data_IF_885372284427
#
_entry.id   IF_885372284427
#
_cell.length_a   1.000
_cell.length_b   1.000
_cell.length_c   1.000
_cell.angle_alpha   90.00
_cell.angle_beta   90.00
_cell.angle_gamma   90.00
#
_symmetry.space_group_name_H-M   'P 1'
#
loop_
_entity.id
_entity.type
_entity.pdbx_description
1 polymer ?
#
# COMPACT_ATOMS: atom_id res chain seq x y z
N UNK A 1 26.36 19.02 -30.65
CA UNK A 1 25.99 18.57 -29.61
C UNK A 1 24.47 18.32 -28.83
N UNK A 2 23.51 17.13 -29.67
CA UNK A 2 22.72 17.08 -28.97
C UNK A 2 22.17 17.08 -27.60
N UNK A 3 21.43 17.77 -26.64
CA UNK A 3 21.13 17.89 -25.50
C UNK A 3 20.41 16.72 -25.02
N UNK A 4 20.11 16.50 -23.84
CA UNK A 4 19.46 15.35 -23.09
C UNK A 4 17.88 15.50 -23.86
N UNK A 5 17.53 14.33 -23.96
CA UNK A 5 16.28 13.86 -24.41
C UNK A 5 15.33 14.40 -23.22
N UNK A 6 15.54 14.40 -22.27
CA UNK A 6 14.78 14.43 -21.10
C UNK A 6 15.41 14.98 -19.89
N UNK A 7 15.18 15.70 -19.64
CA UNK A 7 15.51 16.62 -17.83
C UNK A 7 15.02 16.48 -16.65
N UNK A 8 14.87 15.63 -15.91
CA UNK A 8 14.08 15.71 -14.70
C UNK A 8 14.68 16.37 -13.35
N UNK A 9 13.90 17.28 -13.23
CA UNK A 9 14.37 18.38 -11.68
C UNK A 9 13.08 17.65 -10.88
N UNK A 10 14.03 17.38 -9.65
CA UNK A 10 13.56 17.15 -8.05
C UNK A 10 13.56 18.74 -7.01
N UNK A 11 12.17 18.81 -7.26
CA UNK A 11 12.11 20.17 -5.76
C UNK A 11 11.60 19.16 -4.43
N UNK A 12 11.69 19.78 -3.45
CA UNK A 12 11.48 19.33 -2.26
C UNK A 12 12.32 19.30 -1.38
N UNK A 13 12.48 19.25 0.53
CA UNK A 13 13.03 19.23 1.33
C UNK A 13 14.19 18.45 1.49
N UNK A 14 13.34 17.06 1.04
CA UNK A 14 14.05 15.55 0.52
C UNK A 14 15.29 15.78 -0.27
N UNK A 15 15.22 16.66 -0.87
CA UNK A 15 16.02 17.06 -2.36
C UNK A 15 17.35 18.25 -2.20
N UNK A 16 17.03 19.17 -0.85
CA UNK A 16 18.28 20.49 -0.94
C UNK A 16 19.79 19.95 -1.01
N UNK A 17 20.05 20.85 -0.91
CA UNK A 17 21.37 21.01 -1.77
C UNK A 17 22.03 20.11 -2.50
N UNK A 18 20.98 19.48 -3.83
CA UNK A 18 21.50 18.76 -4.56
C UNK A 18 21.45 16.79 -4.03
N UNK A 19 21.20 16.66 -2.88
CA UNK A 19 21.05 15.20 -2.43
C UNK A 19 19.82 14.45 -2.96
N UNK A 20 19.33 13.16 -2.77
CA UNK A 20 18.69 12.36 -2.56
C UNK A 20 18.66 11.54 -1.81
N UNK A 21 17.72 10.84 -1.33
CA UNK A 21 17.82 9.39 -0.73
C UNK A 21 17.82 8.12 -1.85
N UNK A 22 19.16 6.93 -2.07
CA UNK A 22 19.53 6.00 -3.01
C UNK A 22 17.98 5.34 -3.05
N UNK A 23 17.11 4.95 -2.17
CA UNK A 23 15.79 4.41 -2.02
C UNK A 23 14.75 5.17 -3.43
N UNK A 24 14.62 6.40 -3.03
CA UNK A 24 13.78 7.64 -3.90
C UNK A 24 14.39 7.75 -5.06
N UNK A 25 15.62 7.49 -5.49
CA UNK A 25 16.42 7.60 -6.65
C UNK A 25 15.40 6.58 -7.65
N UNK A 26 15.99 5.18 -7.36
CA UNK A 26 15.52 4.17 -7.26
C UNK A 26 13.95 4.07 -7.79
N UNK A 27 13.72 4.15 -7.01
CA UNK A 27 11.64 4.03 -6.92
C UNK A 27 11.97 5.26 -8.14
N UNK A 28 12.47 6.39 -8.24
CA UNK A 28 12.01 7.29 -9.67
C UNK A 28 11.83 6.83 -10.44
N UNK A 29 13.29 5.96 -10.88
CA UNK A 29 13.87 5.13 -11.91
C UNK A 29 13.18 3.97 -12.35
N UNK A 30 12.81 3.13 -11.53
CA UNK A 30 11.77 1.85 -11.93
C UNK A 30 10.61 2.31 -11.90
N UNK A 31 9.81 3.66 -11.63
CA UNK A 31 8.73 3.39 -12.04
C UNK A 31 8.37 4.79 -13.74
N UNK A 32 9.07 5.34 -13.62
CA UNK A 32 9.63 6.30 -14.78
C UNK A 32 9.42 5.41 -16.17
N UNK A 33 10.21 4.44 -15.93
CA UNK A 33 10.89 3.12 -16.49
C UNK A 33 9.48 2.40 -17.08
N UNK A 34 8.97 1.84 -16.00
CA UNK A 34 7.70 1.08 -16.31
C UNK A 34 6.82 2.58 -16.66
N UNK A 35 6.51 3.50 -16.62
CA UNK A 35 5.27 4.30 -17.28
C UNK A 35 5.70 4.08 -18.96
N UNK A 36 6.64 4.69 -19.00
CA UNK A 36 8.07 4.89 -20.55
C UNK A 36 7.19 3.43 -21.33
N UNK A 37 7.60 1.98 -20.66
CA UNK A 37 7.33 0.91 -21.50
C UNK A 37 5.97 0.73 -21.27
N UNK A 38 5.25 0.87 -20.11
CA UNK A 38 3.78 0.78 -21.11
C UNK A 38 3.20 1.58 -21.77
N UNK A 39 3.47 2.98 -22.02
CA UNK A 39 3.07 3.99 -23.07
C UNK A 39 3.31 3.76 -24.43
N UNK A 40 4.71 2.78 -24.48
CA UNK A 40 5.03 2.01 -25.71
C UNK A 40 4.08 1.33 -26.34
N UNK A 41 3.98 0.25 -25.42
CA UNK A 41 3.03 -0.67 -25.48
C UNK A 41 1.66 -0.44 -25.64
N UNK A 42 1.18 0.88 -25.45
CA UNK A 42 -0.37 1.52 -25.57
C UNK A 42 -0.19 1.83 -27.11
N UNK A 43 1.22 2.09 -27.50
CA UNK A 43 1.26 3.02 -28.75
C UNK A 43 1.41 1.73 -30.11
N UNK A 44 1.96 0.79 -29.25
CA UNK A 44 2.07 -0.25 -30.23
C UNK A 44 1.06 -1.32 -30.40
N UNK A 45 -0.61 -0.78 -29.97
CA UNK A 45 -1.74 -1.66 -30.05
C UNK A 45 -1.90 -2.57 -28.67
N UNK A 46 -0.48 -2.60 -27.71
CA UNK A 46 -1.37 -3.59 -26.95
C UNK A 46 -1.37 -3.11 -25.78
N UNK A 47 -2.05 -3.68 -24.82
CA UNK A 47 -2.72 -3.17 -23.50
C UNK A 47 -1.48 -3.44 -22.26
N UNK A 48 -1.58 -2.49 -21.81
CA UNK A 48 -0.35 -2.21 -20.83
C UNK A 48 -0.08 -3.00 -19.64
N UNK A 49 -1.57 -3.20 -18.43
CA UNK A 49 -2.12 -3.83 -17.67
C UNK A 49 -1.46 -5.15 -17.26
N UNK A 50 -1.25 -5.93 -19.04
CA UNK A 50 -0.48 -7.43 -18.44
C UNK A 50 1.00 -7.20 -17.67
N UNK A 51 0.78 -8.52 -16.46
CA UNK A 51 2.26 -8.48 -15.70
C UNK A 51 3.58 -9.27 -16.33
N UNK A 52 4.15 -9.26 -16.41
CA UNK A 52 5.42 -9.68 -17.04
C UNK A 52 5.99 -8.23 -17.64
N UNK A 53 7.79 -8.96 -17.83
CA UNK A 53 8.36 -8.40 -18.48
C UNK A 53 8.04 -8.03 -19.94
N UNK A 54 8.14 -6.35 -20.16
CA UNK A 54 8.07 -5.93 -21.51
C UNK A 54 8.51 -7.08 -22.79
N UNK A 55 8.03 -7.22 -24.15
CA UNK A 55 8.49 -7.70 -24.81
C UNK A 55 10.44 -7.00 -25.30
N UNK A 56 10.91 -7.78 -25.67
CA UNK A 56 12.13 -7.37 -25.78
C UNK A 56 12.33 -5.74 -26.70
N UNK A 57 12.02 -6.08 -27.67
CA UNK A 57 11.58 -4.70 -28.61
C UNK A 57 11.58 -3.28 -27.89
N UNK A 58 10.87 -3.27 -27.20
CA UNK A 58 9.71 -2.11 -26.26
C UNK A 58 11.29 -1.51 -25.50
N UNK A 59 11.53 -2.82 -24.18
CA UNK A 59 12.35 -2.63 -23.59
C UNK A 59 13.58 -2.07 -24.05
N UNK A 60 14.15 -2.39 -25.21
CA UNK A 60 15.43 -1.79 -26.07
C UNK A 60 14.77 -0.42 -26.56
N UNK A 61 13.75 -0.43 -26.93
CA UNK A 61 13.71 1.04 -27.44
C UNK A 61 13.19 1.92 -26.39
N UNK A 62 12.92 1.51 -25.66
CA UNK A 62 12.67 2.43 -24.12
C UNK A 62 13.46 2.73 -22.99
N UNK A 63 14.89 2.21 -23.02
CA UNK A 63 15.54 1.82 -22.36
C UNK A 63 16.10 3.77 -22.03
N UNK A 64 16.38 4.07 -20.84
CA UNK A 64 16.85 5.44 -20.77
C UNK A 64 18.33 4.79 -19.95
N UNK A 65 19.11 5.82 -20.12
CA UNK A 65 20.56 6.05 -19.63
C UNK A 65 20.61 7.62 -19.40
N UNK A 66 21.05 7.34 -17.70
CA UNK A 66 20.96 8.61 -16.96
C UNK A 66 23.06 8.91 -17.31
N UNK A 67 22.61 10.61 -18.14
CA UNK A 67 23.84 10.84 -19.02
C UNK A 67 24.51 12.03 -18.23
N UNK A 68 23.72 12.50 -16.84
CA UNK A 68 24.24 13.34 -16.08
C UNK A 68 23.78 13.66 -14.90
N UNK A 69 24.12 14.44 -13.74
CA UNK A 69 23.56 14.56 -12.50
C UNK A 69 23.93 16.03 -12.27
N UNK A 70 22.86 17.02 -12.10
CA UNK A 70 23.67 18.89 -11.84
C UNK A 70 23.09 18.61 -10.28
N UNK A 71 24.29 19.51 -9.91
CA UNK A 71 24.20 19.57 -8.62
C UNK A 71 23.57 21.17 -8.41
N UNK A 72 23.09 21.53 -7.22
CA UNK A 72 22.17 22.77 -6.80
C UNK A 72 20.70 22.68 -6.58
N UNK A 73 20.12 21.94 -7.90
CA UNK A 73 18.84 21.49 -7.59
C UNK A 73 19.33 19.84 -7.95
N UNK A 74 18.76 18.83 -7.10
CA UNK A 74 18.56 17.35 -7.96
C UNK A 74 18.36 17.35 -9.26
N UNK A 75 18.85 16.87 -10.21
CA UNK A 75 18.59 16.80 -11.34
C UNK A 75 19.01 15.52 -11.99
N UNK A 76 18.45 14.91 -13.12
CA UNK A 76 18.79 13.83 -14.21
C UNK A 76 18.98 14.40 -15.39
N UNK A 77 19.63 14.48 -16.19
CA UNK A 77 19.46 14.32 -17.47
C UNK A 77 20.22 13.17 -18.26
N UNK A 78 18.49 12.48 -18.94
CA UNK A 78 18.38 11.25 -19.86
C UNK A 78 18.51 11.25 -20.78
N UNK A 79 19.09 10.50 -21.68
CA UNK A 79 18.86 10.16 -23.12
C UNK A 79 18.62 8.72 -23.58
N UNK A 80 17.52 8.31 -24.14
CA UNK A 80 17.40 7.40 -25.09
C UNK A 80 18.61 6.31 -25.61
N UNK A 81 18.94 5.04 -25.24
CA UNK A 81 20.12 4.22 -25.65
C UNK A 81 19.73 3.91 -26.85
N UNK A 82 20.71 4.52 -27.66
CA UNK A 82 20.07 3.89 -29.51
C UNK A 82 21.81 3.31 -29.56
N UNK A 83 21.46 1.82 -29.96
CA UNK A 83 22.54 0.92 -30.84
C UNK A 83 22.49 1.45 -31.70
N UNK A 84 21.12 2.05 -32.68
CA UNK A 84 21.15 2.45 -33.83
C UNK A 84 20.81 3.96 -34.27
N UNK A 85 20.79 4.53 -35.30
CA UNK A 85 19.64 5.33 -35.34
C UNK A 85 18.81 5.27 -36.16
N UNK A 86 17.78 5.56 -35.28
CA UNK A 86 16.53 5.30 -35.61
C UNK A 86 16.19 6.75 -37.10
N UNK A 87 15.14 6.63 -38.27
CA UNK A 87 15.25 7.36 -38.58
C UNK A 87 13.72 8.13 -38.15
N UNK A 88 13.85 9.64 -38.30
CA UNK A 88 12.78 10.58 -37.23
C UNK A 88 11.48 10.29 -37.70
N UNK A 89 10.85 10.44 -36.10
CA UNK A 89 9.25 10.06 -36.81
C UNK A 89 8.91 8.03 -36.05
N UNK A 90 10.26 7.91 -36.25
CA UNK A 90 9.61 6.08 -36.61
C UNK A 90 10.82 5.84 -35.10
N UNK A 91 11.55 6.15 -34.47
CA UNK A 91 11.41 6.09 -32.90
C UNK A 91 10.69 5.43 -31.55
N UNK A 92 9.98 4.66 -31.70
CA UNK A 92 9.10 3.99 -30.70
C UNK A 92 9.47 4.99 -29.18
N UNK A 93 10.81 4.71 -28.63
CA UNK A 93 11.23 5.61 -27.31
C UNK A 93 10.86 6.69 -27.49
N UNK A 94 11.10 7.36 -28.52
CA UNK A 94 10.98 8.98 -28.53
C UNK A 94 9.82 9.02 -28.84
N UNK A 95 8.80 8.58 -29.14
CA UNK A 95 7.29 8.67 -29.50
C UNK A 95 6.66 8.34 -27.97
N UNK A 96 6.98 7.04 -27.30
CA UNK A 96 6.25 6.82 -26.58
C UNK A 96 6.83 7.92 -25.21
N UNK A 97 8.43 8.25 -25.01
CA UNK A 97 8.75 9.62 -24.40
C UNK A 97 8.08 10.76 -24.69
N UNK A 98 7.22 11.48 -25.82
CA UNK A 98 6.41 12.53 -26.29
C UNK A 98 5.44 12.65 -25.93
N UNK A 99 4.66 11.33 -25.95
CA UNK A 99 2.82 10.83 -25.39
C UNK A 99 2.62 10.63 -23.83
N UNK A 100 3.98 10.18 -23.17
CA UNK A 100 3.88 10.05 -21.92
C UNK A 100 4.23 11.14 -21.19
N UNK A 101 4.75 12.44 -21.41
CA UNK A 101 4.85 13.88 -20.89
C UNK A 101 3.70 14.94 -21.57
N UNK A 102 3.30 14.27 -22.98
CA UNK A 102 1.65 15.61 -22.86
C UNK A 102 0.82 14.63 -22.28
N UNK A 103 0.60 13.60 -22.41
CA UNK A 103 0.06 13.12 -21.47
C UNK A 103 -0.59 12.97 -20.09
N UNK A 104 0.59 13.83 -19.50
CA UNK A 104 0.80 14.02 -18.09
C UNK A 104 -0.24 14.96 -18.19
N UNK A 105 0.36 16.24 -18.98
CA UNK A 105 -0.54 17.57 -18.98
C UNK A 105 -2.52 17.41 -19.06
N UNK A 106 -2.39 16.28 -20.56
CA UNK A 106 -3.97 16.22 -20.56
C UNK A 106 -4.45 15.10 -19.49
N UNK A 107 -4.30 14.53 -19.07
CA UNK A 107 -4.52 13.35 -18.12
C UNK A 107 -6.14 13.85 -16.99
N UNK A 108 -5.01 14.99 -16.98
CA UNK A 108 -5.58 16.05 -15.87
C UNK A 108 -6.55 17.27 -15.81
N UNK A 109 -7.18 16.97 -17.60
CA UNK A 109 -8.26 17.66 -18.34
C UNK A 109 -9.40 17.08 -17.99
N UNK A 110 -10.63 18.04 -18.30
CA UNK A 110 -11.99 17.85 -17.55
C UNK A 110 -12.56 16.28 -18.42
N UNK A 111 -11.65 16.44 -19.89
CA UNK A 111 -11.98 15.23 -20.99
C UNK A 111 -12.48 14.12 -20.04
N UNK A 112 -12.98 13.34 -20.26
CA UNK A 112 -13.12 11.50 -19.80
C UNK A 112 -12.31 10.25 -20.39
N UNK A 113 -11.91 10.69 -21.68
CA UNK A 113 -11.25 10.43 -22.41
C UNK A 113 -9.80 10.43 -22.17
N UNK A 114 -8.80 8.92 -22.45
CA UNK A 114 -7.28 9.06 -22.02
C UNK A 114 -6.39 9.26 -22.99
N UNK A 115 -5.74 10.29 -22.81
CA UNK A 115 -4.68 10.39 -24.09
C UNK A 115 -4.04 9.63 -24.77
N UNK A 116 -3.28 9.67 -26.00
CA UNK A 116 -2.79 8.82 -26.88
C UNK A 116 -1.78 8.40 -25.92
N UNK A 117 -1.72 6.70 -26.44
CA UNK A 117 -0.66 6.13 -25.40
C UNK A 117 -0.61 5.52 -23.88
N UNK A 118 -2.13 5.76 -23.56
CA UNK A 118 -2.60 5.89 -21.89
C UNK A 118 -3.55 4.75 -21.74
N UNK A 119 -3.72 3.82 -20.88
CA UNK A 119 -4.18 3.26 -20.55
C UNK A 119 -4.17 3.10 -19.20
N UNK A 120 -5.17 2.16 -18.52
CA UNK A 120 -5.48 2.04 -16.62
C UNK A 120 -3.80 2.09 -16.30
N UNK A 121 -2.59 1.09 -16.89
CA UNK A 121 -1.52 0.54 -16.50
C UNK A 121 -0.57 2.05 -16.87
N UNK A 122 -0.40 2.46 -17.62
CA UNK A 122 0.39 3.83 -17.30
C UNK A 122 -0.68 4.89 -16.35
N UNK A 123 -1.56 4.76 -16.07
CA UNK A 123 -1.55 5.70 -14.38
C UNK A 123 -1.68 4.96 -13.51
N UNK A 124 -1.56 3.82 -13.42
CA UNK A 124 -1.10 3.45 -12.17
C UNK A 124 0.49 3.71 -11.74
N UNK A 125 1.44 3.22 -13.22
CA UNK A 125 2.56 4.03 -12.92
C UNK A 125 3.39 4.91 -12.27
N UNK A 126 2.43 6.02 -13.28
CA UNK A 126 2.51 7.41 -12.75
C UNK A 126 1.81 7.26 -11.84
N UNK A 127 0.93 7.06 -11.06
CA UNK A 127 0.69 7.06 -9.49
C UNK A 127 1.81 6.55 -8.66
N UNK A 128 2.30 5.19 -9.12
CA UNK A 128 2.98 4.66 -8.19
C UNK A 128 4.49 5.45 -8.32
N UNK A 129 4.82 6.49 -8.90
CA UNK A 129 5.95 7.38 -9.55
C UNK A 129 5.55 8.88 -8.07
N UNK A 130 3.66 8.79 -7.70
CA UNK A 130 3.73 10.01 -7.05
C UNK A 130 4.05 9.60 -5.48
N UNK A 131 4.18 8.00 -5.25
CA UNK A 131 4.52 7.71 -3.81
C UNK A 131 6.06 8.62 -3.32
N UNK A 132 6.80 9.69 -4.16
CA UNK A 132 7.50 10.19 -4.05
C UNK A 132 7.43 11.36 -2.98
N UNK A 133 6.09 12.35 -3.30
CA UNK A 133 5.51 13.47 -2.64
C UNK A 133 5.42 12.76 -1.32
N UNK A 134 5.21 11.44 -0.43
CA UNK A 134 5.55 10.98 0.80
C UNK A 134 6.89 11.07 1.22
N UNK A 135 7.63 11.25 0.87
CA UNK A 135 8.97 10.92 0.95
C UNK A 135 9.92 12.54 1.14
N UNK A 136 8.95 13.55 0.73
CA UNK A 136 9.31 14.89 1.22
C UNK A 136 9.74 15.77 -0.18
N UNK A 137 9.60 15.40 -1.38
CA UNK A 137 9.70 15.52 -2.73
C UNK A 137 8.31 16.17 -2.81
N UNK A 138 8.55 17.72 -3.85
CA UNK A 138 7.03 18.54 -3.58
C UNK A 138 6.28 18.02 -5.25
N UNK A 139 7.80 18.29 -5.87
CA UNK A 139 7.44 18.71 -7.36
C UNK A 139 8.18 17.90 -8.09
N UNK A 140 7.97 17.20 -9.30
CA UNK A 140 8.43 16.80 -10.30
C UNK A 140 8.48 17.85 -11.56
N UNK A 141 10.03 18.02 -12.46
CA UNK A 141 9.63 19.04 -13.11
C UNK A 141 10.31 18.46 -14.24
N UNK A 142 9.56 18.14 -15.43
CA UNK A 142 10.06 17.21 -16.61
C UNK A 142 10.10 18.42 -17.81
N UNK A 143 11.65 18.22 -18.33
CA UNK A 143 11.60 19.20 -19.52
C UNK A 143 12.21 18.31 -20.44
N UNK A 144 11.16 18.08 -22.08
CA UNK A 144 11.04 17.00 -22.63
C UNK A 144 12.02 18.60 -23.80
N UNK A 145 12.71 17.41 -24.23
CA UNK A 145 13.28 18.32 -25.87
C UNK A 145 14.06 16.74 -26.69
N UNK A 146 12.73 16.69 -27.70
CA UNK A 146 12.83 15.75 -28.74
C UNK A 146 13.31 16.68 -29.81
N UNK A 147 13.59 15.43 -31.06
CA UNK A 147 13.81 16.74 -32.64
C UNK A 147 11.88 17.08 -33.25
N UNK A 148 10.92 16.88 -32.51
CA UNK A 148 9.33 17.35 -32.87
C UNK A 148 9.22 18.21 -31.91
N UNK A 149 9.14 17.81 -30.21
CA UNK A 149 8.29 17.97 -29.36
C UNK A 149 9.49 18.93 -28.07
N UNK A 150 9.27 20.04 -27.89
CA UNK A 150 9.98 20.63 -26.68
C UNK A 150 8.52 21.38 -25.74
N UNK A 151 8.99 20.35 -24.76
CA UNK A 151 7.34 20.40 -23.61
C UNK A 151 8.23 20.73 -22.09
N UNK A 152 7.45 21.37 -21.31
CA UNK A 152 7.49 21.17 -19.76
C UNK A 152 6.65 21.33 -19.20
N UNK A 153 6.69 19.94 -18.20
CA UNK A 153 5.28 19.34 -17.50
C UNK A 153 5.78 19.55 -15.95
N UNK A 154 4.81 20.33 -15.08
CA UNK A 154 5.10 19.87 -13.94
C UNK A 154 4.17 18.89 -12.81
N UNK A 155 4.69 17.74 -12.85
CA UNK A 155 4.01 16.40 -11.23
C UNK A 155 4.07 17.14 -10.10
N UNK A 156 2.97 17.25 -9.63
CA UNK A 156 3.21 17.88 -8.43
C UNK A 156 1.84 16.95 -7.51
N UNK A 157 2.08 17.56 -6.42
CA UNK A 157 0.46 16.48 -5.40
C UNK A 157 -1.05 16.51 -6.09
N UNK A 158 -0.86 18.00 -6.49
CA UNK A 158 -2.27 18.17 -7.26
C UNK A 158 -2.88 17.55 -8.46
N UNK A 159 -1.69 17.30 -9.33
CA UNK A 159 -1.45 16.35 -10.07
C UNK A 159 -2.06 15.16 -9.52
N UNK A 160 -1.02 14.96 -9.10
CA UNK A 160 -1.03 13.13 -8.25
C UNK A 160 -1.88 13.00 -8.37
N UNK A 161 -2.60 14.04 -7.63
CA UNK A 161 -4.30 13.26 -6.64
C UNK A 161 -5.19 13.16 -8.07
N UNK A 162 -5.57 14.24 -8.61
CA UNK A 162 -6.38 13.80 -9.54
C UNK A 162 -5.74 12.47 -11.02
N UNK A 163 -4.88 12.20 -10.87
CA UNK A 163 -4.49 10.49 -11.30
C UNK A 163 -5.21 9.50 -10.84
N UNK A 164 -4.87 9.81 -8.71
CA UNK A 164 -5.31 8.75 -8.20
C UNK A 164 -6.85 9.07 -8.62
N UNK A 165 -7.88 10.07 -8.43
CA UNK A 165 -8.99 10.19 -8.48
C UNK A 165 -9.55 9.54 -10.22
N UNK A 166 -9.04 9.50 -10.98
CA UNK A 166 -8.97 8.75 -12.65
C UNK A 166 -8.36 7.49 -12.75
N UNK A 167 -8.13 6.93 -11.39
CA UNK A 167 -7.89 4.95 -11.28
C UNK A 167 -9.08 5.13 -10.78
N UNK A 168 -9.14 5.47 -9.83
CA UNK A 168 -10.50 4.99 -8.87
C UNK A 168 -12.00 5.07 -9.70
N UNK A 169 -12.01 6.24 -10.67
CA UNK A 169 -13.33 6.75 -10.31
C UNK A 169 -13.52 7.71 -9.77
N UNK A 170 -14.82 8.62 -9.97
CA UNK A 170 -15.93 9.71 -9.11
C UNK A 170 -15.60 9.07 -7.69
N UNK A 171 -15.32 9.09 -6.66
CA UNK A 171 -15.20 9.37 -5.45
C UNK A 171 -16.36 8.88 -4.69
N UNK A 172 -17.38 8.51 -5.19
CA UNK A 172 -19.05 8.63 -4.34
C UNK A 172 -19.18 7.32 -4.04
N UNK A 173 -18.56 5.74 -4.56
CA UNK A 173 -18.66 4.34 -3.76
C UNK A 173 -17.49 3.84 -2.86
N UNK A 174 -16.63 4.21 -2.99
CA UNK A 174 -15.62 3.79 -1.72
C UNK A 174 -15.47 3.71 -0.72
N UNK A 175 -15.77 2.82 0.40
CA UNK A 175 -15.52 2.52 1.38
C UNK A 175 -14.00 2.12 2.15
N UNK A 176 -13.68 3.08 3.25
CA UNK A 176 -12.60 2.88 3.89
C UNK A 176 -13.32 1.74 5.26
N UNK A 177 -12.51 0.38 5.48
CA UNK A 177 -12.41 -0.76 6.25
C UNK A 177 -11.04 -0.87 6.84
N UNK A 178 -11.16 -1.30 8.23
CA UNK A 178 -10.07 -1.47 8.79
C UNK A 178 -10.03 -2.88 9.78
N UNK A 179 -9.11 -3.61 9.63
CA UNK A 179 -9.54 -5.37 10.44
C UNK A 179 -8.54 -5.33 9.93
N UNK A 180 -8.43 -6.98 10.61
CA UNK A 180 -6.96 -7.93 10.59
C UNK A 180 -7.55 -8.70 9.57
N UNK A 181 -6.33 -8.87 8.67
CA UNK A 181 -6.50 -9.94 7.46
C UNK A 181 -5.80 -11.10 8.05
N UNK A 182 -6.59 -12.18 7.59
CA UNK A 182 -6.66 -13.68 8.78
C UNK A 182 -6.27 -14.82 7.56
N UNK A 183 -6.85 -14.45 6.37
CA UNK A 183 -7.12 -15.81 5.57
C UNK A 183 -7.32 -15.03 3.99
N UNK A 184 -6.68 -15.54 3.16
CA UNK A 184 -6.61 -15.11 1.85
C UNK A 184 -6.70 -16.86 0.75
N UNK A 185 -7.80 -17.27 0.19
CA UNK A 185 -7.75 -18.01 -0.90
C UNK A 185 -7.50 -17.56 -2.54
N UNK A 186 -6.56 -17.90 -2.93
CA UNK A 186 -5.66 -17.57 -4.10
C UNK A 186 -6.09 -19.03 -5.61
N UNK A 187 -7.04 -19.72 -4.83
CA UNK A 187 -7.20 -20.08 -6.21
C UNK A 187 -7.62 -19.45 -7.78
N UNK A 188 -7.35 -20.18 -9.29
CA UNK A 188 -8.02 -19.97 -10.21
C UNK A 188 -9.07 -19.39 -10.11
N UNK A 189 -10.13 -19.98 -9.48
CA UNK A 189 -11.70 -19.67 -9.33
C UNK A 189 -11.80 -17.96 -8.72
N UNK A 190 -11.01 -17.76 -8.34
CA UNK A 190 -11.37 -16.12 -7.32
C UNK A 190 -10.41 -15.89 -6.44
N UNK A 191 -9.82 -14.34 -6.61
CA UNK A 191 -8.91 -14.17 -5.39
C UNK A 191 -9.52 -13.59 -4.37
N UNK A 192 -9.70 -14.16 -3.29
CA UNK A 192 -10.73 -13.57 -1.84
C UNK A 192 -10.19 -13.51 -0.82
N UNK A 193 -10.12 -12.92 -0.06
CA UNK A 193 -9.70 -12.45 1.43
C UNK A 193 -11.07 -12.18 2.47
N UNK A 194 -10.38 -12.03 3.51
CA UNK A 194 -11.80 -12.33 4.82
C UNK A 194 -11.06 -11.01 5.54
N UNK A 195 -11.33 -10.03 5.95
CA UNK A 195 -10.71 -8.86 6.68
C UNK A 195 -11.89 -8.92 7.89
N UNK A 196 -11.41 -8.93 9.18
CA UNK A 196 -12.02 -9.45 10.87
C UNK A 196 -11.73 -7.62 10.90
N UNK A 197 -12.99 -7.11 11.31
CA UNK A 197 -12.93 -5.99 12.03
C UNK A 197 -12.97 -6.29 13.20
N UNK A 198 -12.99 -5.47 14.60
CA UNK A 198 -13.01 -5.55 15.92
C UNK A 198 -14.38 -5.60 16.66
N UNK A 199 -14.95 -5.22 15.91
CA UNK A 199 -16.62 -4.96 16.15
C UNK A 199 -17.93 -5.39 15.28
N UNK A 200 -17.28 -6.07 14.32
CA UNK A 200 -18.36 -6.31 12.74
C UNK A 200 -18.00 -7.59 12.72
N UNK A 201 -18.72 -8.41 12.16
CA UNK A 201 -18.72 -9.75 11.52
C UNK A 201 -17.34 -9.86 10.22
N UNK A 202 -16.93 -10.91 10.10
CA UNK A 202 -16.07 -10.92 8.74
C UNK A 202 -16.57 -9.97 7.72
N UNK A 203 -16.10 -9.59 7.02
CA UNK A 203 -15.94 -8.78 5.52
C UNK A 203 -15.93 -10.01 4.48
N UNK A 204 -16.41 -10.15 3.34
CA UNK A 204 -15.89 -10.65 2.33
C UNK A 204 -15.04 -9.73 1.41
N UNK A 205 -13.61 -9.53 1.51
CA UNK A 205 -13.34 -9.03 0.23
C UNK A 205 -12.80 -10.04 -0.90
N UNK A 206 -13.08 -8.95 -2.06
CA UNK A 206 -12.05 -9.87 -3.73
C UNK A 206 -10.71 -8.60 -3.94
N UNK A 207 -9.98 -9.17 -4.50
CA UNK A 207 -8.91 -8.35 -5.14
C UNK A 207 -8.83 -8.68 -6.37
N UNK A 208 -7.44 -7.93 -6.82
CA UNK A 208 -7.37 -8.36 -8.42
C UNK A 208 -5.91 -9.28 -8.28
N UNK A 209 -5.21 -9.59 -9.37
CA UNK A 209 -4.40 -10.32 -9.13
C UNK A 209 -2.92 -9.71 -8.58
N UNK A 210 -2.94 -8.32 -9.36
CA UNK A 210 -2.08 -7.41 -9.03
C UNK A 210 -1.44 -7.38 -7.53
N UNK A 211 -2.88 -7.26 -6.79
CA UNK A 211 -2.63 -7.26 -5.38
C UNK A 211 -2.28 -8.36 -4.48
N UNK A 212 -2.44 -9.54 -5.20
CA UNK A 212 -1.93 -10.96 -4.53
C UNK A 212 -0.71 -11.21 -3.67
N UNK A 213 0.51 -10.38 -3.87
CA UNK A 213 1.40 -10.29 -3.11
C UNK A 213 1.72 -9.49 -1.57
N UNK A 214 1.01 -8.22 -2.20
CA UNK A 214 0.81 -7.43 -1.10
C UNK A 214 -0.33 -7.80 0.22
N UNK A 215 -1.84 -8.79 -0.52
CA UNK A 215 -2.78 -9.24 0.41
C UNK A 215 -1.66 -10.50 1.33
N UNK A 216 -0.74 -11.37 0.45
CA UNK A 216 0.21 -11.94 1.50
C UNK A 216 1.09 -11.40 2.39
N UNK A 217 1.80 -10.57 1.89
CA UNK A 217 2.67 -9.95 2.57
C UNK A 217 1.67 -8.91 4.43
N UNK A 218 0.49 -8.79 4.12
CA UNK A 218 -0.72 -8.55 4.64
C UNK A 218 -1.34 -9.27 5.60
N UNK A 219 -1.13 -10.79 5.81
CA UNK A 219 -1.80 -12.16 5.93
C UNK A 219 -0.69 -11.54 7.61
N UNK A 220 -2.04 -11.80 8.97
CA UNK A 220 -2.20 -11.77 10.10
C UNK A 220 -1.92 -10.15 10.58
N UNK A 221 -1.69 -9.22 9.66
CA UNK A 221 -1.24 -8.23 10.10
C UNK A 221 -2.70 -7.28 10.11
N UNK A 222 -3.05 -6.07 10.74
CA UNK A 222 -4.25 -5.35 11.09
C UNK A 222 -3.88 -4.29 9.69
N UNK A 223 -4.89 -4.29 8.71
CA UNK A 223 -5.01 -3.85 7.52
C UNK A 223 -6.37 -2.33 7.33
N UNK A 224 -5.77 -1.09 6.43
CA UNK A 224 -6.84 -0.31 6.07
C UNK A 224 -7.28 -0.89 4.58
N UNK A 225 -8.17 -1.14 3.80
CA UNK A 225 -8.49 -1.46 2.84
C UNK A 225 -9.85 0.01 2.22
N UNK A 226 -8.98 -0.30 1.12
CA UNK A 226 -10.28 1.02 0.49
C UNK A 226 -10.64 -0.03 -1.10
N UNK A 227 -11.88 1.06 -1.40
CA UNK A 227 -11.91 0.44 -2.58
C UNK A 227 -13.62 0.17 -2.66
N UNK A 228 -14.42 -0.33 -3.85
CA UNK A 228 -16.27 -0.25 -4.29
C UNK A 228 -16.52 -1.08 -3.31
N UNK A 229 -17.26 -0.96 -2.22
CA UNK A 229 -18.47 -2.03 -1.80
C UNK A 229 -19.68 -2.32 -1.88
N UNK A 230 -19.89 -3.36 -1.65
CA UNK A 230 -21.62 -3.85 -2.15
C UNK A 230 -22.35 -3.90 -0.67
N UNK A 231 -23.12 -2.66 -0.88
CA UNK A 231 -23.66 -2.56 0.63
C UNK A 231 -25.39 -3.14 0.42
N UNK A 232 -25.81 -3.89 1.40
CA UNK A 232 -27.21 -4.33 1.58
C UNK A 232 -28.28 -3.56 1.61
N UNK A 233 -29.20 -2.92 0.50
CA UNK A 233 -29.65 -1.70 0.49
C UNK A 233 -30.74 -1.88 1.88
N UNK A 234 -31.06 -3.49 2.07
CA UNK A 234 -32.40 -3.36 3.59
C UNK A 234 -31.35 -3.01 4.66
N UNK A 235 -30.09 -3.19 4.81
CA UNK A 235 -29.66 -3.63 6.23
C UNK A 235 -28.40 -2.24 6.59
N UNK A 236 -27.61 -1.82 5.62
CA UNK A 236 -27.27 -0.53 5.60
C UNK A 236 -25.54 -1.40 5.56
N UNK A 237 -25.35 -2.61 5.81
CA UNK A 237 -24.18 -3.20 5.83
C UNK A 237 -23.49 -3.76 5.09
N UNK A 238 -22.09 -3.72 5.17
CA UNK A 238 -21.39 -3.87 3.85
C UNK A 238 -21.46 -5.85 3.85
N UNK A 239 -21.80 -6.23 2.89
CA UNK A 239 -21.48 -7.78 2.45
C UNK A 239 -19.96 -7.56 1.68
N UNK A 240 -19.45 -7.24 0.33
CA UNK A 240 -18.59 -7.45 -0.10
C UNK A 240 -17.87 -5.90 -0.38
N UNK A 241 -16.84 -5.91 -0.13
CA UNK A 241 -15.55 -4.97 -0.80
C UNK A 241 -14.78 -5.54 -1.70
N UNK A 242 -14.49 -4.80 -3.06
CA UNK A 242 -13.65 -4.78 -4.20
C UNK A 242 -11.60 -3.81 -3.40
N UNK A 243 -11.39 -4.83 -2.72
CA UNK A 243 -9.73 -3.67 -2.57
C UNK A 243 -9.03 -3.38 -3.79
N UNK A 244 -9.08 -2.09 -3.86
CA UNK A 244 -8.39 -0.71 -4.49
C UNK A 244 -6.95 -0.52 -4.14
N UNK A 245 -7.07 -0.17 -2.99
CA UNK A 245 -5.98 0.05 -2.03
C UNK A 245 -5.54 -0.94 -0.56
N UNK A 246 -4.69 -1.28 -0.12
CA UNK A 246 -3.61 -1.72 1.12
C UNK A 246 -3.10 -1.24 1.86
N UNK A 247 -2.98 -0.65 2.67
CA UNK A 247 -2.01 -0.26 4.11
C UNK A 247 -1.86 -1.04 5.01
N UNK A 248 -0.88 -1.89 5.47
CA UNK A 248 -0.46 -2.37 6.12
C UNK A 248 -0.62 -1.50 7.35
N UNK A 249 -1.33 -1.46 8.40
CA UNK A 249 -1.00 -0.50 9.32
C UNK A 249 -0.63 -1.40 10.71
N UNK A 250 1.14 -0.45 11.19
CA UNK A 250 1.71 -1.23 12.68
C UNK A 250 0.24 -1.16 13.54
N UNK A 251 -0.18 -2.01 13.60
CA UNK A 251 -0.96 -2.23 14.82
C UNK A 251 0.30 -2.90 16.08
N UNK A 252 0.39 -1.56 16.59
CA UNK A 252 1.03 -1.88 17.81
C UNK A 252 0.28 -2.53 19.04
N UNK A 253 0.30 -4.16 19.03
CA UNK A 253 -0.61 -4.74 19.95
C UNK A 253 -0.23 -4.24 21.65
N UNK A 254 1.01 -3.34 21.86
CA UNK A 254 1.33 -2.74 23.42
C UNK A 254 0.45 -1.00 23.25
N UNK A 255 0.48 -0.90 22.18
CA UNK A 255 -0.82 0.63 22.31
C UNK A 255 -1.82 0.27 22.14
N UNK A 256 -2.78 -1.43 22.00
CA UNK A 256 -4.04 -1.71 22.36
C UNK A 256 -4.24 -2.53 23.72
N UNK A 257 -3.24 -2.78 24.11
CA UNK A 257 -2.99 -3.77 25.70
C UNK A 257 -3.10 -2.17 26.46
N UNK A 258 -2.34 -1.31 25.58
CA UNK A 258 -1.92 -0.33 27.04
C UNK A 258 -3.60 1.31 26.60
N UNK A 259 -4.20 0.95 26.01
CA UNK A 259 -5.72 1.31 25.38
C UNK A 259 -6.70 1.19 26.08
N UNK A 260 -6.38 -0.89 25.67
CA UNK A 260 -7.58 -0.95 26.89
C UNK A 260 -7.23 -1.38 28.56
N UNK A 261 -5.98 -1.10 28.91
CA UNK A 261 -5.17 -1.28 30.12
C UNK A 261 -5.91 0.44 30.62
N UNK A 262 -6.15 1.36 29.59
CA UNK A 262 -6.32 2.72 30.02
C UNK A 262 -7.61 2.94 29.98
N UNK A 263 -8.27 2.42 29.53
CA UNK A 263 -9.75 2.17 30.05
C UNK A 263 -10.05 1.74 31.38
N UNK A 264 -9.32 1.15 32.40
CA UNK A 264 -9.33 0.81 33.94
C UNK A 264 -8.88 1.50 34.09
N UNK A 265 -7.80 2.49 34.05
CA UNK A 265 -6.77 2.91 34.92
C UNK A 265 -6.63 4.14 34.35
N UNK A 266 -7.50 4.65 35.47
CA UNK A 266 -7.12 6.49 35.68
C UNK A 266 -5.91 6.32 35.33
N UNK A 267 -5.34 7.84 35.33
CA UNK A 267 -4.18 7.57 35.12
C UNK A 267 -3.59 8.75 36.07
N UNK A 268 -3.02 7.89 37.55
CA UNK A 268 -3.34 8.43 39.12
C UNK A 268 -2.87 7.11 39.87
N UNK A 269 -3.68 6.38 39.86
CA UNK A 269 -3.75 4.92 41.23
C UNK A 269 -2.84 3.92 41.14
N UNK A 270 -2.33 3.72 39.55
CA UNK A 270 -0.82 2.76 39.88
C UNK A 270 0.32 3.48 40.98
N UNK A 271 0.42 4.55 41.18
CA UNK A 271 1.49 5.08 42.39
C UNK A 271 1.04 5.22 43.52
N UNK A 272 -0.35 5.13 43.41
CA UNK A 272 -1.29 5.58 44.81
C UNK A 272 -1.07 4.36 45.48
N UNK A 273 0.06 4.10 46.43
CA UNK A 273 0.03 2.61 47.31
C UNK A 273 -1.99 2.64 47.96
N UNK A 274 -2.19 1.06 47.38
CA UNK A 274 -3.50 1.18 48.33
C UNK A 274 -3.10 -0.01 49.44
N UNK A 275 -3.65 0.47 50.83
CA UNK A 275 -3.39 -0.46 51.63
C UNK A 275 -3.60 -1.74 51.54
N UNK A 276 -2.98 -2.70 51.58
CA UNK A 276 -3.26 -4.26 51.36
C UNK A 276 -4.62 -4.96 52.01
N UNK A 277 -4.70 -4.12 53.18
CA UNK A 277 -6.05 -4.30 53.60
C UNK A 277 -7.35 -3.95 53.29
N UNK A 278 -7.09 -2.75 52.92
CA UNK A 278 -8.44 -1.94 51.78
C UNK A 278 -8.94 -2.55 50.59
N UNK A 279 -8.14 -2.90 49.51
CA UNK A 279 -8.14 -3.64 48.77
C UNK A 279 -8.79 -5.09 48.62
N UNK A 280 -8.00 -5.49 50.05
CA UNK A 280 -8.98 -7.07 50.66
C UNK A 280 -10.38 -6.89 50.79
N UNK A 281 -10.21 -5.76 51.35
CA UNK A 281 -12.06 -5.24 51.71
C UNK A 281 -13.00 -5.06 50.43
N UNK A 282 -12.08 -4.41 49.31
CA UNK A 282 -13.20 -3.92 48.18
C UNK A 282 -13.45 -5.07 47.17
N UNK A 283 -12.51 -6.08 47.41
CA UNK A 283 -12.95 -7.64 46.03
C UNK A 283 -13.20 -8.38 46.99
N UNK A 284 -13.45 -8.23 48.48
CA UNK A 284 -14.08 -9.35 48.96
C UNK A 284 -13.87 -10.14 50.03
N UNK A 285 -12.09 -10.51 49.70
CA UNK A 285 -11.37 -10.84 50.06
C UNK A 285 -11.06 -11.42 51.75
N UNK A 286 -11.59 -12.11 52.37
CA UNK A 286 -11.28 -12.18 54.07
C UNK A 286 -10.19 -12.53 54.40
N UNK A 287 -8.96 -12.30 55.04
CA UNK A 287 -7.50 -13.10 55.51
C UNK A 287 -8.03 -14.56 55.44
N UNK A 288 -7.34 -15.59 55.33
CA UNK A 288 -7.71 -16.96 55.76
C UNK A 288 -7.68 -17.20 57.20
N UNK A 289 -8.32 -17.28 57.82
CA UNK A 289 -7.66 -17.20 59.63
C UNK A 289 -7.74 -19.04 59.74
N UNK A 290 -7.77 -19.89 59.41
CA UNK A 290 -8.17 -21.36 59.45
C UNK A 290 -7.80 -22.04 58.38
N UNK A 291 -7.10 -23.12 57.99
CA UNK A 291 -6.55 -24.30 57.43
C UNK A 291 -7.90 -24.85 56.29
N UNK A 292 -8.51 -25.11 57.65
CA UNK A 292 -10.10 -25.36 57.17
C UNK A 292 -10.59 -24.83 56.28
N UNK A 293 -10.59 -22.84 55.96
CA UNK A 293 -10.75 -21.80 55.08
C UNK A 293 -10.35 -22.49 53.11
N UNK A 294 -9.07 -23.06 53.43
CA UNK A 294 -8.94 -23.24 52.63
C UNK A 294 -9.05 -24.72 51.93
N UNK A 295 -9.80 -25.54 52.34
CA UNK A 295 -10.75 -26.46 51.61
C UNK A 295 -11.84 -26.08 50.89
N UNK A 296 -11.80 -25.92 49.71
CA UNK A 296 -12.70 -25.80 48.29
C UNK A 296 -13.92 -26.84 48.71
N UNK A 297 -14.81 -27.02 48.89
CA UNK A 297 -16.12 -27.80 49.12
C UNK A 297 -16.49 -28.07 47.37
N UNK A 298 -15.53 -28.00 46.64
CA UNK A 298 -15.82 -27.22 45.18
C UNK A 298 -15.29 -28.31 43.92
N UNK A 299 -15.40 -29.76 44.27
CA UNK A 299 -15.22 -30.89 43.60
C UNK A 299 -16.44 -30.91 42.87
N UNK A 300 -16.30 -31.69 41.61
CA UNK A 300 -17.44 -31.48 40.62
C UNK A 300 -18.31 -32.80 41.40
N UNK A 301 -19.53 -32.65 41.05
CA UNK A 301 -20.24 -33.92 42.12
C UNK A 301 -20.23 -34.80 40.83
N UNK A 302 -20.04 -34.64 39.68
CA UNK A 302 -19.48 -35.45 38.78
C UNK A 302 -18.04 -36.08 37.94
N UNK A 303 -17.19 -35.62 38.62
CA UNK A 303 -15.94 -36.14 38.50
C UNK A 303 -15.47 -36.03 39.98
N UNK A 304 -14.78 -37.73 39.99
CA UNK A 304 -13.87 -38.20 41.15
C UNK A 304 -12.27 -37.85 40.83
N UNK A 305 -12.05 -37.58 42.35
CA UNK A 305 -10.66 -37.10 42.54
C UNK A 305 -9.96 -38.36 41.63
N UNK A 306 -10.11 -39.15 42.12
CA UNK A 306 -9.16 -40.87 41.38
C UNK A 306 -8.67 -40.42 39.67
N UNK A 307 -10.01 -40.01 39.31
CA UNK A 307 -10.06 -40.08 37.94
C UNK A 307 -9.22 -38.72 37.07
N UNK A 308 -9.14 -37.82 37.93
CA UNK A 308 -8.48 -36.74 37.81
C UNK A 308 -6.90 -36.92 38.18
N UNK A 309 -6.52 -38.02 38.83
CA UNK A 309 -4.92 -37.99 39.30
C UNK A 309 -4.74 -39.03 38.02
N UNK A 310 -5.69 -39.89 37.74
CA UNK A 310 -5.53 -41.14 36.73
C UNK A 310 -5.31 -40.13 35.35
N UNK A 311 -6.01 -39.29 34.79
CA UNK A 311 -5.84 -38.46 34.12
C UNK A 311 -4.33 -37.57 33.64
N UNK A 312 -4.05 -37.01 34.89
CA UNK A 312 -3.28 -36.04 35.06
C UNK A 312 -1.73 -37.22 34.64
N UNK A 313 -1.34 -38.87 35.96
CA UNK A 313 -0.44 -39.65 35.46
C UNK A 313 -0.61 -40.18 33.61
N UNK A 314 -1.28 -40.47 33.00
CA UNK A 314 -1.39 -40.96 31.93
C UNK A 314 -1.33 -39.61 30.94
N UNK A 315 -1.15 -38.33 31.29
CA UNK A 315 -0.89 -37.39 30.25
C UNK A 315 0.96 -37.19 30.21
N UNK A 316 1.59 -37.46 31.94
CA UNK A 316 2.70 -37.53 32.01
C UNK A 316 3.31 -38.64 31.43
N UNK A 317 3.09 -39.64 30.93
CA UNK A 317 3.55 -40.74 30.59
C UNK A 317 3.71 -40.83 28.80
N UNK A 318 2.57 -40.02 28.27
CA UNK A 318 2.47 -40.16 26.81
C UNK A 318 3.36 -38.85 26.23
N UNK A 319 3.88 -38.27 27.10
CA UNK A 319 4.97 -36.94 26.64
C UNK A 319 6.47 -37.14 27.07
#
# INVERSE_FOLDING_TARGET
MNGPILTVRLEGPAVEGGRIALRDLVHFGRQFQSALERTARVLSGQVSVRRGQPPVNIRQACALDVIALQKGSFSLAMDLRRTQPALPGLDLGEQALEHLIEGLEVVCGPEPELPMGYDLGVLIALRDLGRLFDHGIERLIFDLHTSRVQRRVVHDYALHRRLVERIEGPLEDQIVREGRLLMADLRETGLRCRLHPPAEPPIHCSFDEAMAEEIINALRHYVRIRGPAEIDPLTGKVRKIEIRDLEILDWDEEKEISAKSRAVAEPGLFWTGYDVVTLAEEQGVQPVQSLDDLWGDFWPEDESVDEFIETVRRWRREG
#
